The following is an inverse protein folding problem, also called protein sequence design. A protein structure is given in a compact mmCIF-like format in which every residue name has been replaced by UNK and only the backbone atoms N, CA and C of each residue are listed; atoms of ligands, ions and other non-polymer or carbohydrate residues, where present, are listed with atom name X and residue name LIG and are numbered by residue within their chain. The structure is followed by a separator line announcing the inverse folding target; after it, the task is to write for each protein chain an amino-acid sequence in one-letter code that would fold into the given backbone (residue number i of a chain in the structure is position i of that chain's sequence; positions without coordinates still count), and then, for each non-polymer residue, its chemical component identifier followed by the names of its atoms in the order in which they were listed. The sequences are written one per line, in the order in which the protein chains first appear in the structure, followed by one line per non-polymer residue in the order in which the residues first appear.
data_IF_112498675894
#
_entry.id   IF_112498675894
#
_cell.length_a   1.000
_cell.length_b   1.000
_cell.length_c   1.000
_cell.angle_alpha   90.00
_cell.angle_beta   90.00
_cell.angle_gamma   90.00
#
_symmetry.space_group_name_H-M   'P 1'
#
loop_
_entity.id
_entity.type
_entity.pdbx_description
1 polymer ?
#
# COMPACT_ATOMS: atom_id res chain seq x y z
N UNK A 1 9.95 -18.29 7.20
CA UNK A 1 9.35 -17.38 7.86
C UNK A 1 8.97 -16.61 6.43
N UNK A 2 10.05 -16.38 5.36
CA UNK A 2 9.59 -15.31 4.35
C UNK A 2 8.45 -15.86 3.79
N UNK A 3 8.42 -16.98 3.08
CA UNK A 3 7.36 -17.73 2.72
C UNK A 3 5.66 -18.08 3.11
N UNK A 4 6.16 -17.80 5.06
CA UNK A 4 4.66 -17.85 5.34
C UNK A 4 4.20 -16.19 5.55
N UNK A 5 4.92 -15.19 5.44
CA UNK A 5 4.49 -13.97 5.43
C UNK A 5 3.65 -13.64 4.05
N UNK A 6 4.33 -14.11 2.98
CA UNK A 6 4.28 -14.13 1.60
C UNK A 6 2.93 -14.52 1.35
N UNK A 7 2.96 -15.79 2.09
CA UNK A 7 1.22 -16.26 1.55
C UNK A 7 0.48 -15.70 3.02
N UNK A 8 0.50 -15.01 3.87
CA UNK A 8 -0.23 -14.61 4.40
C UNK A 8 -0.85 -13.15 3.91
N UNK A 9 -0.21 -12.43 3.22
CA UNK A 9 -0.70 -11.34 2.67
C UNK A 9 -1.42 -11.46 1.54
N UNK A 10 -0.91 -12.60 0.32
CA UNK A 10 -1.79 -13.43 -0.60
C UNK A 10 -3.12 -14.05 -0.02
N UNK A 11 -3.07 -14.45 1.44
CA UNK A 11 -4.35 -14.91 2.02
C UNK A 11 -5.49 -13.67 1.73
N UNK A 12 -4.86 -12.90 2.56
CA UNK A 12 -5.54 -11.59 3.19
C UNK A 12 -6.34 -10.86 1.80
N UNK A 13 -5.35 -10.51 0.47
CA UNK A 13 -5.59 -10.06 -0.50
C UNK A 13 -7.06 -11.68 -1.03
N UNK A 14 -6.81 -12.85 -0.82
CA UNK A 14 -7.82 -13.46 -1.62
C UNK A 14 -9.01 -13.47 -0.68
N UNK A 15 -9.02 -13.25 0.68
CA UNK A 15 -9.90 -13.06 1.42
C UNK A 15 -10.96 -12.23 0.90
N UNK A 16 -10.73 -10.86 0.82
CA UNK A 16 -10.94 -9.39 0.65
C UNK A 16 -11.76 -9.44 -0.64
N UNK A 17 -10.91 -10.36 -1.53
CA UNK A 17 -11.50 -10.51 -3.13
C UNK A 17 -12.61 -11.47 -3.04
N UNK A 18 -12.68 -12.64 -2.09
CA UNK A 18 -13.98 -13.51 -1.94
C UNK A 18 -15.07 -13.00 -1.29
N UNK A 19 -15.12 -12.15 -0.84
CA UNK A 19 -16.17 -11.25 0.27
C UNK A 19 -16.38 -9.96 -0.85
N UNK A 20 -15.64 -9.49 -1.94
CA UNK A 20 -16.03 -8.49 -2.98
C UNK A 20 -16.56 -8.58 -4.48
N UNK A 21 -16.76 -10.21 -4.06
CA UNK A 21 -17.03 -11.16 -5.46
C UNK A 21 -16.25 -10.96 -6.47
N UNK A 22 -15.45 -11.57 -7.56
CA UNK A 22 -15.61 -12.25 -8.15
C UNK A 22 -14.06 -11.18 -9.27
N UNK A 23 -14.14 -10.21 -9.49
CA UNK A 23 -13.10 -9.93 -10.38
C UNK A 23 -11.76 -8.97 -9.74
N UNK A 24 -10.47 -9.84 -9.69
CA UNK A 24 -9.68 -9.33 -9.65
C UNK A 24 -9.14 -8.34 -10.72
N UNK A 25 -9.94 -7.08 -10.66
CA UNK A 25 -9.79 -5.69 -10.75
C UNK A 25 -8.18 -5.62 -10.48
N UNK A 26 -7.09 -5.25 -11.44
CA UNK A 26 -6.23 -4.69 -10.23
C UNK A 26 -6.32 -3.49 -9.97
N UNK A 27 -6.73 -2.58 -10.42
CA UNK A 27 -6.89 -1.10 -9.61
C UNK A 27 -7.75 -0.98 -8.50
N UNK A 28 -8.60 -2.21 -8.65
CA UNK A 28 -9.51 -2.80 -7.37
C UNK A 28 -8.57 -3.16 -6.17
N UNK A 29 -7.93 -3.82 -6.61
CA UNK A 29 -7.06 -4.85 -5.62
C UNK A 29 -6.05 -3.51 -4.83
N UNK A 30 -5.47 -3.19 -5.69
CA UNK A 30 -4.67 -2.12 -5.11
C UNK A 30 -5.21 -0.83 -4.18
N UNK A 31 -6.55 -0.47 -4.44
CA UNK A 31 -7.51 -0.15 -3.89
C UNK A 31 -8.03 -0.04 -2.66
N UNK A 32 -8.31 -1.49 -2.41
CA UNK A 32 -8.24 -2.43 -1.26
C UNK A 32 -7.07 -2.38 -0.66
N UNK A 33 -5.91 -2.41 -1.08
CA UNK A 33 -4.83 -2.57 -0.01
C UNK A 33 -4.15 -1.15 0.56
N UNK A 34 -4.85 0.07 -0.38
CA UNK A 34 -4.31 0.96 0.20
C UNK A 34 -5.62 1.27 1.62
N UNK A 35 -6.84 0.51 1.43
CA UNK A 35 -7.71 0.64 2.45
C UNK A 35 -7.32 0.12 3.83
N UNK A 36 -7.34 -1.44 3.82
CA UNK A 36 -6.50 -2.11 4.59
C UNK A 36 -5.39 -1.69 4.96
N UNK A 37 -4.51 -0.88 4.78
CA UNK A 37 -3.22 -0.88 5.35
C UNK A 37 -3.63 0.74 6.61
N UNK A 38 -4.67 1.55 6.09
CA UNK A 38 -5.26 2.99 6.77
C UNK A 38 -6.11 2.34 7.86
N UNK A 39 -7.12 1.07 7.33
CA UNK A 39 -7.63 0.44 8.66
C UNK A 39 -6.10 -0.26 9.79
N UNK A 40 -5.96 -0.49 9.38
CA UNK A 40 -4.37 -1.52 10.20
C UNK A 40 -3.79 -0.19 10.72
N UNK A 41 -3.15 0.98 10.24
CA UNK A 41 -3.00 1.82 10.78
C UNK A 41 -3.93 2.43 12.41
N UNK A 42 -4.67 2.63 11.60
CA UNK A 42 -5.94 3.00 13.17
C UNK A 42 -6.06 2.07 13.71
N UNK A 43 -6.29 1.22 13.58
CA UNK A 43 -6.35 -0.22 14.78
C UNK A 43 -5.10 0.30 15.67
N UNK A 44 -3.35 0.43 14.71
CA UNK A 44 -2.51 -0.08 15.75
C UNK A 44 -2.37 1.40 16.95
N UNK A 45 -2.93 2.67 16.08
CA UNK A 45 -3.06 3.83 17.04
C UNK A 45 -4.16 3.71 18.10
N UNK A 46 -5.39 3.22 17.93
CA UNK A 46 -6.21 2.73 18.86
C UNK A 46 -5.07 2.05 20.25
N UNK A 47 -4.83 0.67 19.74
CA UNK A 47 -4.40 -0.26 20.03
C UNK A 47 -3.14 0.39 21.08
N UNK A 48 -2.12 1.34 20.95
CA UNK A 48 -1.26 2.36 21.54
C UNK A 48 -1.91 2.88 22.78
N UNK A 49 -3.25 4.28 22.31
CA UNK A 49 -3.78 4.50 23.17
C UNK A 49 -4.26 3.55 24.41
N UNK A 50 -5.03 2.36 24.31
CA UNK A 50 -5.10 1.69 25.11
C UNK A 50 -4.79 0.65 25.68
N UNK A 51 -3.14 0.24 25.41
CA UNK A 51 -2.09 -0.11 25.96
C UNK A 51 -2.15 -1.79 26.00
N UNK A 52 -2.80 -1.68 24.69
CA UNK A 52 -2.81 -3.22 23.54
C UNK A 52 -1.61 -3.82 23.13
N UNK A 53 -0.15 -3.82 23.76
CA UNK A 53 0.62 -4.39 23.24
C UNK A 53 0.88 -5.59 22.19
N UNK A 54 0.00 -6.37 22.28
CA UNK A 54 -0.01 -7.36 21.67
C UNK A 54 -0.79 -7.18 20.37
N UNK A 55 -2.10 -6.58 20.54
CA UNK A 55 -2.62 -5.88 19.69
C UNK A 55 -2.31 -5.42 18.55
N UNK A 56 -1.49 -4.25 19.10
CA UNK A 56 -0.64 -2.96 18.42
C UNK A 56 0.81 -4.13 17.74
N UNK A 57 1.12 -4.74 17.92
CA UNK A 57 2.02 -5.38 17.42
C UNK A 57 1.58 -5.94 16.10
N UNK A 58 0.60 -7.02 16.31
CA UNK A 58 -0.05 -7.52 15.07
C UNK A 58 -0.83 -6.63 13.99
N UNK A 59 -1.48 -5.40 14.39
CA UNK A 59 -1.98 -4.26 13.74
C UNK A 59 -0.59 -3.57 12.86
N UNK A 60 0.43 -3.44 13.72
CA UNK A 60 1.64 -2.93 12.88
C UNK A 60 2.13 -3.91 12.05
N UNK A 61 2.21 -4.84 12.38
CA UNK A 61 2.89 -5.87 11.36
C UNK A 61 1.79 -6.13 9.96
N UNK A 62 0.80 -5.72 9.98
CA UNK A 62 -0.35 -6.12 9.22
C UNK A 62 -0.08 -5.23 8.35
N UNK A 63 -0.30 -3.64 8.75
CA UNK A 63 0.01 -2.68 7.87
C UNK A 63 1.55 -2.62 7.10
N UNK A 64 2.92 -2.99 7.68
CA UNK A 64 3.99 -3.31 6.98
C UNK A 64 3.72 -4.41 5.83
N UNK A 65 2.84 -5.58 6.41
CA UNK A 65 3.12 -6.41 5.04
C UNK A 65 2.48 -5.87 4.17
N UNK A 66 1.34 -4.89 4.34
CA UNK A 66 0.55 -4.83 3.34
C UNK A 66 0.98 -3.75 2.23
N UNK A 67 1.96 -3.24 3.15
CA UNK A 67 2.73 -2.33 2.26
C UNK A 67 4.00 -2.86 1.13
N UNK A 68 4.67 -3.86 1.93
CA UNK A 68 5.69 -4.47 1.36
C UNK A 68 5.23 -5.45 0.56
N UNK A 69 4.54 -6.38 0.91
CA UNK A 69 4.02 -7.92 0.08
C UNK A 69 3.05 -7.38 -0.62
N UNK A 70 2.21 -6.21 -0.77
CA UNK A 70 1.03 -5.66 -1.18
C UNK A 70 1.33 -4.85 -2.18
N UNK A 71 1.69 -3.60 -1.85
CA UNK A 71 2.07 -2.45 -2.77
C UNK A 71 2.92 -2.29 -3.30
N UNK A 72 4.04 -2.56 -2.50
CA UNK A 72 5.75 -2.38 -2.93
C UNK A 72 5.87 -3.99 -3.78
N UNK A 73 5.25 -5.06 -3.64
CA UNK A 73 5.65 -5.99 -4.42
C UNK A 73 4.85 -5.77 -6.07
N UNK A 74 3.61 -4.79 -6.13
CA UNK A 74 3.11 -5.03 -7.24
C UNK A 74 3.47 -4.03 -7.97
N UNK A 75 4.34 -3.29 -7.67
CA UNK A 75 5.16 -2.14 -8.37
C UNK A 75 5.83 -2.68 -9.53
N UNK A 76 5.59 -2.75 -10.93
CA UNK A 76 6.63 -2.53 -12.03
C UNK A 76 7.34 -1.80 -12.24
N UNK A 77 8.61 -2.11 -12.08
CA UNK A 77 9.27 -0.97 -12.53
C UNK A 77 10.88 -1.99 -13.94
N UNK A 78 10.46 -0.95 -14.86
CA UNK A 78 11.80 -1.17 -15.67
C UNK A 78 12.93 0.01 -15.40
N UNK A 79 14.03 -0.69 -16.08
CA UNK A 79 15.05 0.39 -15.55
C UNK A 79 14.69 2.17 -16.36
N UNK A 80 14.92 2.82 -15.39
CA UNK A 80 14.63 3.72 -15.97
C UNK A 80 13.28 4.82 -15.39
N UNK A 81 12.55 4.21 -15.09
CA UNK A 81 11.54 4.34 -14.81
C UNK A 81 11.79 5.13 -13.31
N UNK A 82 11.60 6.31 -13.12
CA UNK A 82 12.21 7.12 -11.78
C UNK A 82 10.98 7.23 -10.70
N UNK A 83 9.70 7.29 -11.08
CA UNK A 83 8.61 7.19 -10.45
C UNK A 83 8.20 5.39 -9.74
N UNK A 84 8.83 4.47 -10.38
CA UNK A 84 8.95 3.25 -9.53
C UNK A 84 9.66 3.07 -8.47
N UNK A 85 10.87 3.70 -8.99
CA UNK A 85 11.69 3.28 -7.80
C UNK A 85 11.55 4.26 -6.57
N UNK A 86 11.26 5.55 -7.19
CA UNK A 86 10.79 6.85 -5.98
C UNK A 86 9.74 5.96 -5.11
N UNK A 87 8.60 5.40 -5.74
CA UNK A 87 6.93 4.70 -5.04
C UNK A 87 7.95 3.77 -3.93
N UNK A 88 8.80 2.47 -4.53
CA UNK A 88 9.84 1.38 -4.14
C UNK A 88 10.35 1.98 -2.60
N UNK A 89 11.25 3.39 -2.79
CA UNK A 89 11.70 3.76 -2.17
C UNK A 89 10.57 4.15 -0.66
N UNK A 90 9.90 5.28 -1.24
CA UNK A 90 8.76 5.57 -0.38
C UNK A 90 8.20 4.62 1.05
N UNK A 91 7.79 3.10 -0.06
CA UNK A 91 7.12 2.05 0.75
C UNK A 91 8.10 1.52 1.47
N UNK A 92 9.73 1.59 1.04
CA UNK A 92 10.69 1.13 2.20
C UNK A 92 10.66 1.56 3.33
N UNK A 93 10.38 3.40 3.19
CA UNK A 93 10.80 4.36 4.57
C UNK A 93 9.20 4.05 5.13
N UNK A 94 8.72 4.17 4.61
CA UNK A 94 6.71 3.25 5.76
C UNK A 94 7.17 2.55 6.36
N UNK A 95 7.64 1.27 5.82
CA UNK A 95 7.93 0.45 6.59
C UNK A 95 8.73 0.08 7.72
N UNK A 96 9.94 1.37 7.52
CA UNK A 96 10.85 1.60 8.29
C UNK A 96 10.45 2.19 9.26
N UNK A 97 9.34 3.52 9.52
CA UNK A 97 8.81 4.38 10.36
C UNK A 97 7.71 3.09 11.44
N UNK A 98 7.38 2.58 10.37
CA UNK A 98 6.61 1.55 11.02
C UNK A 98 7.14 0.85 11.96
N UNK A 99 8.02 0.30 11.36
CA UNK A 99 8.69 -0.41 12.87
C UNK A 99 9.51 0.37 13.88
N UNK A 100 9.44 1.07 13.77
CA UNK A 100 10.22 2.43 14.61
C UNK A 100 8.45 2.78 15.66
N UNK A 101 7.69 2.85 14.85
CA UNK A 101 6.40 2.73 15.76
C UNK A 101 5.88 2.44 16.63
N UNK A 102 6.39 0.98 16.54
CA UNK A 102 6.12 -0.26 17.36
C UNK A 102 6.72 -0.41 18.33
N UNK A 103 8.36 -0.13 18.04
CA UNK A 103 9.23 0.05 19.06
C UNK A 103 9.55 1.03 20.21
N UNK A 104 8.96 1.91 19.64
CA UNK A 104 8.60 3.16 20.39
C UNK A 104 7.31 3.68 20.72
N UNK A 105 6.24 3.03 20.01
CA UNK A 105 4.55 3.32 20.43
C UNK A 105 4.62 4.89 20.07
N UNK A 106 5.18 5.00 19.30
CA UNK A 106 5.07 6.41 18.67
C UNK A 106 3.81 6.67 17.66
N UNK A 107 3.25 7.21 18.02
CA UNK A 107 1.61 7.60 17.16
C UNK A 107 1.77 8.57 16.01
N UNK A 108 3.04 9.42 16.05
CA UNK A 108 3.47 10.35 14.98
C UNK A 108 3.67 9.88 13.78
N UNK A 109 4.48 8.63 13.98
CA UNK A 109 4.99 7.53 12.91
C UNK A 109 3.88 7.11 12.25
N UNK A 110 3.13 6.47 13.37
CA UNK A 110 1.88 5.88 12.46
C UNK A 110 0.66 7.29 11.84
N UNK A 111 0.52 8.13 12.12
CA UNK A 111 -0.21 9.20 11.41
C UNK A 111 0.97 9.78 10.15
N UNK A 112 1.91 9.73 10.27
CA UNK A 112 2.76 10.20 9.03
C UNK A 112 2.69 9.14 8.12
N UNK A 113 2.62 8.02 8.56
CA UNK A 113 2.82 6.77 7.45
C UNK A 113 1.32 6.97 6.71
N UNK A 114 0.07 7.19 7.48
CA UNK A 114 -1.07 7.43 7.29
C UNK A 114 -1.45 8.17 6.56
N UNK A 115 -0.81 9.49 6.51
CA UNK A 115 -0.87 10.70 5.49
C UNK A 115 -0.67 10.37 4.44
N UNK A 116 0.67 9.74 4.12
CA UNK A 116 0.83 9.46 2.96
C UNK A 116 0.44 8.59 2.42
N UNK A 117 0.06 7.56 2.75
CA UNK A 117 -0.91 6.27 2.34
C UNK A 117 -2.42 6.68 2.02
N UNK A 118 -3.09 7.65 2.58
CA UNK A 118 -4.20 8.52 1.96
C UNK A 118 -3.78 9.25 1.01
N UNK A 119 -2.86 10.26 0.80
CA UNK A 119 -2.23 10.70 -0.49
C UNK A 119 -2.00 10.18 -1.72
N UNK A 120 -1.13 8.88 -1.66
CA UNK A 120 -1.41 7.45 -2.64
C UNK A 120 -2.16 7.02 -3.20
N UNK A 121 -3.23 7.03 -1.59
CA UNK A 121 -4.97 6.53 -2.33
C UNK A 121 -5.74 7.42 -3.22
N UNK A 122 -5.62 8.59 -2.87
CA UNK A 122 -5.90 9.65 -3.58
C UNK A 122 -5.51 9.58 -4.75
N UNK A 123 -4.49 9.83 -5.25
CA UNK A 123 -3.89 9.90 -6.07
C UNK A 123 -4.07 8.75 -7.36
N UNK A 124 -4.44 7.71 -6.63
CA UNK A 124 -4.74 6.27 -7.53
C UNK A 124 -6.45 6.07 -7.78
N UNK A 125 -7.06 6.72 -6.89
CA UNK A 125 -8.83 7.15 -6.95
C UNK A 125 -9.24 7.77 -8.41
N UNK A 126 -8.08 8.28 -8.81
CA UNK A 126 -8.73 9.35 -9.93
C UNK A 126 -7.57 9.01 -11.23
N UNK A 127 -7.51 7.89 -11.23
CA UNK A 127 -6.85 7.00 -12.22
C UNK A 127 -7.54 6.51 -12.61
N UNK A 128 -8.31 6.04 -14.51
CA UNK A 128 -8.89 5.21 -14.77
C UNK A 128 -8.66 3.80 -14.57
N UNK A 129 -10.13 3.05 -14.26
CA UNK A 129 -9.79 1.44 -13.96
C UNK A 129 -9.32 0.90 -15.53
N UNK A 130 -10.11 1.32 -16.15
CA UNK A 130 -10.12 0.96 -18.19
C UNK A 130 -8.43 1.16 -18.68
N UNK A 131 -7.57 2.20 -17.75
CA UNK A 131 -6.28 2.38 -18.40
C UNK A 131 -5.69 0.99 -18.03
N UNK A 132 -4.79 0.39 -18.89
CA UNK A 132 -4.14 -0.81 -18.98
C UNK A 132 -2.90 -0.34 -18.16
N UNK A 133 -2.70 -1.00 -16.73
CA UNK A 133 -1.48 -0.03 -16.65
C UNK A 133 -0.64 -1.26 -16.13
N UNK A 134 -0.63 -2.55 -16.71
CA UNK A 134 -0.04 -3.78 -16.46
C UNK A 134 1.03 -3.85 -18.21
N UNK A 135 0.67 -2.77 -19.16
CA UNK A 135 0.70 -2.77 -20.54
C UNK A 135 1.41 -1.45 -20.91
N UNK A 136 2.92 -1.61 -21.51
CA UNK A 136 3.64 -0.53 -22.06
C UNK A 136 2.88 0.00 -22.93
N UNK A 137 1.14 0.60 -23.15
CA UNK A 137 0.78 1.52 -23.72
C UNK A 137 1.23 3.00 -23.13
N UNK A 138 1.89 3.63 -24.24
CA UNK A 138 2.20 4.83 -24.29
C UNK A 138 0.73 5.41 -24.01
N UNK A 139 0.76 5.98 -23.36
CA UNK A 139 -0.35 7.18 -22.30
C UNK A 139 -0.23 8.11 -23.36
N UNK A 140 -1.54 8.26 -24.35
CA UNK A 140 -1.66 9.50 -25.14
C UNK A 140 -1.31 10.63 -24.43
N UNK A 141 -0.24 11.67 -25.04
CA UNK A 141 0.17 12.68 -24.43
C UNK A 141 -0.80 13.79 -24.56
N UNK A 142 -2.13 13.83 -24.18
CA UNK A 142 -2.90 14.41 -23.95
C UNK A 142 -3.27 14.99 -22.68
N UNK A 143 -2.95 14.59 -21.72
CA UNK A 143 -3.33 14.78 -20.03
C UNK A 143 -2.01 15.23 -19.51
N UNK A 144 -1.40 16.33 -19.12
CA UNK A 144 0.15 16.21 -18.27
C UNK A 144 -0.08 16.30 -16.69
N UNK A 145 -1.26 15.91 -16.46
CA UNK A 145 -1.54 15.62 -14.93
C UNK A 145 -0.58 14.66 -14.33
N UNK A 146 -0.34 15.41 -13.01
CA UNK A 146 0.51 14.15 -12.41
C UNK A 146 0.24 12.88 -11.89
N UNK A 147 -1.20 12.58 -12.42
CA UNK A 147 -2.01 10.88 -12.41
C UNK A 147 -0.84 9.82 -13.32
N UNK A 148 -0.62 10.62 -14.84
CA UNK A 148 0.14 10.11 -15.87
C UNK A 148 1.42 9.84 -15.27
N UNK A 149 1.95 10.22 -14.31
CA UNK A 149 3.14 10.35 -14.24
C UNK A 149 3.18 9.16 -12.96
N UNK A 150 2.52 9.12 -12.36
CA UNK A 150 2.21 7.95 -11.41
C UNK A 150 1.77 6.85 -11.60
N UNK A 151 0.73 6.33 -12.55
CA UNK A 151 0.47 5.38 -13.73
C UNK A 151 1.67 4.65 -14.13
N UNK A 152 2.22 5.49 -14.71
CA UNK A 152 3.64 4.88 -15.59
C UNK A 152 4.87 4.33 -14.39
N UNK A 153 4.53 4.31 -12.63
CA UNK A 153 4.99 3.70 -11.93
C UNK A 153 5.03 2.62 -11.49
N UNK A 154 3.57 2.36 -12.00
CA UNK A 154 2.99 1.22 -11.65
C UNK A 154 2.70 -0.22 -13.08
#
# INVERSE_FOLDING_TARGET
MFTYTHNAAKHYAMINLESNTLVADPHKLISMLFEGAVIALNQAEFDIDNNKPADKCTSISKAIDIVLLGLDASLKYDKGNKLGENLHMLYQYMAHQLTLANLHNDTNKIAEVRHLINELRGAWNTIDPNVNLMTDRKVPAANESGAQNFARAL
#
